data_IF_305794189342
#
_entry.id   IF_305794189342
#
_cell.length_a   1.000
_cell.length_b   1.000
_cell.length_c   1.000
_cell.angle_alpha   90.00
_cell.angle_beta   90.00
_cell.angle_gamma   90.00
#
_symmetry.space_group_name_H-M   'P 1'
#
loop_
_entity.id
_entity.type
_entity.pdbx_description
1 polymer ?
#
# COMPACT_ATOMS: atom_id res chain seq x y z
N UNK A 1 2.23 0.93 -36.87
CA UNK A 1 0.72 1.04 -36.68
C UNK A 1 0.26 -0.20 -35.81
N UNK A 2 -0.32 -0.33 -34.92
CA UNK A 2 -1.11 -1.73 -34.53
C UNK A 2 -2.04 -1.79 -34.92
N UNK A 3 -2.84 -2.51 -35.51
CA UNK A 3 -4.83 -2.36 -35.57
C UNK A 3 -5.05 -2.35 -34.49
N UNK A 4 -5.49 -1.37 -33.87
CA UNK A 4 -6.51 -1.88 -32.71
C UNK A 4 -7.76 -2.69 -32.93
N UNK A 5 -8.35 -2.79 -34.37
CA UNK A 5 -9.94 -2.94 -34.40
C UNK A 5 -9.31 -4.62 -34.72
N UNK A 6 -7.88 -5.56 -34.42
CA UNK A 6 -7.86 -6.55 -34.84
C UNK A 6 -6.69 -7.29 -33.31
N UNK A 7 -6.64 -6.51 -32.26
CA UNK A 7 -5.80 -6.74 -31.30
C UNK A 7 -7.13 -6.49 -30.13
N UNK A 8 -6.89 -8.04 -29.74
CA UNK A 8 -7.52 -8.37 -28.45
C UNK A 8 -7.55 -7.72 -27.42
N UNK A 9 -6.62 -7.04 -26.67
CA UNK A 9 -6.31 -5.63 -25.84
C UNK A 9 -7.34 -4.69 -26.09
N UNK A 10 -7.73 -4.13 -27.29
CA UNK A 10 -8.89 -2.98 -27.52
C UNK A 10 -10.44 -3.60 -27.92
N UNK A 11 -11.15 -2.79 -27.00
CA UNK A 11 -12.87 -2.99 -26.96
C UNK A 11 -12.93 -1.53 -27.80
N UNK A 12 -14.16 -1.58 -28.70
CA UNK A 12 -15.03 -0.41 -29.16
C UNK A 12 -15.91 -0.48 -27.97
N UNK A 13 -16.09 1.02 -27.67
CA UNK A 13 -16.86 1.66 -26.86
C UNK A 13 -17.61 2.81 -27.82
N UNK A 14 -19.08 2.77 -27.77
CA UNK A 14 -19.59 3.86 -28.86
C UNK A 14 -20.66 4.55 -27.42
N UNK A 15 -21.18 5.68 -28.30
CA UNK A 15 -22.00 6.43 -27.31
C UNK A 15 -22.67 7.51 -28.13
N UNK A 16 -23.52 8.10 -27.88
CA UNK A 16 -24.33 9.23 -28.38
C UNK A 16 -23.57 10.74 -27.56
N UNK A 17 -23.20 11.68 -28.04
CA UNK A 17 -22.92 13.09 -27.80
C UNK A 17 -24.31 13.92 -28.18
N UNK A 18 -24.00 15.17 -27.83
CA UNK A 18 -24.58 16.30 -28.91
C UNK A 18 -23.94 16.73 -29.70
N UNK A 19 -24.17 17.25 -30.76
CA UNK A 19 -23.44 17.40 -31.85
C UNK A 19 -22.37 18.74 -32.05
N UNK A 20 -22.77 19.79 -31.28
CA UNK A 20 -21.48 20.88 -31.38
C UNK A 20 -20.50 20.42 -29.77
N UNK A 21 -21.12 19.36 -29.03
CA UNK A 21 -19.95 19.14 -28.74
C UNK A 21 -19.18 17.94 -29.39
N UNK A 22 -18.86 17.33 -30.07
CA UNK A 22 -19.01 16.24 -30.77
C UNK A 22 -17.89 17.18 -32.00
N UNK A 23 -18.24 18.33 -32.05
CA UNK A 23 -17.45 19.12 -33.34
C UNK A 23 -16.74 19.91 -32.46
N UNK A 24 -16.56 20.52 -31.59
CA UNK A 24 -15.33 20.87 -30.93
C UNK A 24 -14.68 20.00 -30.16
N UNK A 25 -15.00 18.73 -29.46
CA UNK A 25 -14.03 17.60 -29.21
C UNK A 25 -13.05 17.18 -30.51
N UNK A 26 -13.48 17.00 -31.88
CA UNK A 26 -12.96 16.68 -32.52
C UNK A 26 -12.05 18.03 -33.40
N UNK A 27 -12.73 19.11 -33.22
CA UNK A 27 -11.58 20.68 -33.70
C UNK A 27 -10.80 20.40 -32.47
N UNK A 28 -10.71 20.34 -31.32
CA UNK A 28 -9.32 20.28 -30.31
C UNK A 28 -8.38 19.03 -30.63
N UNK A 29 -9.00 17.92 -30.84
CA UNK A 29 -7.72 17.26 -30.89
C UNK A 29 -7.25 17.23 -32.30
N UNK A 30 -8.03 17.68 -33.30
CA UNK A 30 -7.06 18.11 -35.09
C UNK A 30 -6.31 19.44 -34.37
N UNK A 31 -6.25 20.22 -33.77
CA UNK A 31 -5.69 21.45 -33.25
C UNK A 31 -4.49 21.16 -32.13
N UNK A 32 -4.55 19.79 -31.55
CA UNK A 32 -3.49 19.35 -30.55
C UNK A 32 -2.55 18.10 -31.49
N UNK A 33 -3.19 17.43 -32.44
CA UNK A 33 -2.39 16.69 -33.18
C UNK A 33 -2.33 15.00 -32.41
N UNK A 34 -3.40 15.08 -31.44
CA UNK A 34 -4.27 14.14 -30.71
C UNK A 34 -5.13 13.06 -31.62
N UNK A 35 -4.94 11.89 -31.41
CA UNK A 35 -5.66 10.78 -32.12
C UNK A 35 -7.42 11.07 -31.25
N UNK A 36 -8.58 10.90 -31.86
CA UNK A 36 -10.08 10.85 -30.68
C UNK A 36 -9.59 9.48 -29.98
N UNK A 37 -9.22 8.58 -30.51
CA UNK A 37 -9.23 7.84 -29.49
C UNK A 37 -8.42 7.81 -28.32
N UNK A 38 -6.71 8.35 -28.44
CA UNK A 38 -6.20 8.35 -27.55
C UNK A 38 -6.94 9.62 -26.37
N UNK A 39 -7.73 10.39 -26.56
CA UNK A 39 -8.47 11.41 -25.97
C UNK A 39 -8.93 11.26 -25.27
N UNK A 40 -9.96 9.71 -26.20
CA UNK A 40 -10.89 9.19 -25.74
C UNK A 40 -10.57 8.00 -24.01
N UNK A 41 -9.33 7.82 -24.38
CA UNK A 41 -8.85 6.97 -23.39
C UNK A 41 -8.22 7.55 -22.48
N UNK A 42 -7.52 8.61 -22.62
CA UNK A 42 -7.33 9.50 -21.47
C UNK A 42 -8.32 9.99 -20.57
N UNK A 43 -9.87 10.51 -21.18
CA UNK A 43 -11.04 10.87 -20.59
C UNK A 43 -11.55 9.88 -19.80
N UNK A 44 -11.65 8.48 -19.79
CA UNK A 44 -11.97 7.57 -19.70
C UNK A 44 -11.04 7.22 -18.78
N UNK A 45 -10.34 6.75 -18.35
CA UNK A 45 -8.71 6.76 -17.49
C UNK A 45 -9.18 7.80 -16.25
N UNK A 46 -9.74 9.17 -16.57
CA UNK A 46 -9.89 9.76 -15.64
C UNK A 46 -11.36 10.08 -14.76
N UNK A 47 -12.26 9.35 -16.14
CA UNK A 47 -13.40 9.25 -15.59
C UNK A 47 -13.58 8.14 -14.10
N UNK A 48 -13.16 7.19 -14.85
CA UNK A 48 -12.71 5.91 -14.17
C UNK A 48 -12.32 5.98 -12.41
N UNK A 49 -10.97 6.94 -12.45
CA UNK A 49 -10.08 7.43 -11.57
C UNK A 49 -10.86 8.42 -10.57
N UNK A 50 -11.93 9.14 -11.14
CA UNK A 50 -12.61 10.13 -10.15
C UNK A 50 -13.42 9.00 -9.46
N UNK A 51 -14.59 7.95 -10.35
CA UNK A 51 -15.51 7.21 -9.51
C UNK A 51 -14.92 5.96 -9.04
N UNK A 52 -14.05 5.13 -9.16
CA UNK A 52 -13.27 4.13 -8.51
C UNK A 52 -12.97 4.50 -6.97
N UNK A 53 -12.64 5.92 -6.48
CA UNK A 53 -12.02 6.28 -5.45
C UNK A 53 -10.15 5.85 -4.90
N UNK A 54 -9.87 5.27 -6.02
CA UNK A 54 -9.07 4.62 -6.09
C UNK A 54 -7.53 5.43 -6.56
N UNK A 55 -6.41 6.47 -6.34
CA UNK A 55 -5.38 6.13 -7.07
C UNK A 55 -4.89 5.79 -7.90
N UNK A 56 -5.13 5.73 -8.88
CA UNK A 56 -4.16 5.40 -10.39
C UNK A 56 -3.66 3.89 -9.94
N UNK A 57 -3.96 3.13 -10.64
CA UNK A 57 -3.50 1.96 -10.87
C UNK A 57 -2.41 1.96 -12.20
N UNK A 58 -1.73 3.00 -12.06
CA UNK A 58 -0.94 2.81 -13.38
C UNK A 58 0.57 2.38 -12.60
N UNK A 59 1.23 1.43 -12.84
CA UNK A 59 2.41 0.70 -12.00
C UNK A 59 3.67 1.55 -12.24
N UNK A 60 3.84 3.19 -11.68
CA UNK A 60 4.66 3.75 -11.53
C UNK A 60 5.18 2.82 -10.58
N UNK A 61 7.02 2.65 -10.35
CA UNK A 61 7.12 1.77 -9.53
C UNK A 61 7.53 2.83 -8.12
N UNK A 62 6.24 2.80 -7.45
CA UNK A 62 5.84 3.28 -6.15
C UNK A 62 6.78 2.51 -5.42
N UNK A 63 7.07 3.79 -4.72
CA UNK A 63 7.80 3.30 -3.41
C UNK A 63 7.36 2.59 -2.71
N UNK A 64 7.71 0.99 -2.39
CA UNK A 64 6.84 -0.19 -1.93
C UNK A 64 6.36 0.26 -0.60
N UNK A 65 5.08 -0.28 -0.89
CA UNK A 65 4.02 0.72 0.55
C UNK A 65 4.02 -0.23 2.08
N UNK A 66 3.90 -1.49 1.55
CA UNK A 66 3.97 -2.58 2.39
C UNK A 66 5.28 -3.20 2.81
N UNK A 67 5.53 -3.61 3.99
CA UNK A 67 6.40 -4.38 4.00
C UNK A 67 6.76 -5.55 3.18
N UNK A 68 5.49 -6.31 3.32
CA UNK A 68 5.51 -7.58 1.78
C UNK A 68 6.20 -6.76 0.90
N UNK A 69 5.65 -6.08 -0.06
CA UNK A 69 6.12 -5.06 -1.17
C UNK A 69 7.70 -5.27 -1.05
N UNK A 70 8.08 -4.15 0.14
CA UNK A 70 9.55 -4.01 0.48
C UNK A 70 10.18 -5.24 0.42
N UNK A 71 9.98 -6.26 1.08
CA UNK A 71 10.73 -7.40 1.05
C UNK A 71 10.54 -8.57 -0.04
N UNK A 72 9.36 -8.32 -1.11
CA UNK A 72 9.38 -9.20 -1.99
C UNK A 72 10.72 -8.31 -3.31
N UNK A 73 10.73 -6.98 -3.36
CA UNK A 73 11.40 -6.03 -4.03
C UNK A 73 13.04 -6.17 -3.57
N UNK A 74 13.35 -6.58 -2.47
CA UNK A 74 14.61 -6.57 -1.92
C UNK A 74 15.05 -7.86 -1.32
N UNK A 75 14.20 -9.03 -1.77
CA UNK A 75 14.65 -10.54 -1.41
C UNK A 75 16.15 -10.63 -1.81
N UNK A 76 17.24 -10.57 -2.77
CA UNK A 76 18.27 -10.59 -2.62
C UNK A 76 19.10 -9.99 -1.36
N UNK A 77 18.65 -8.92 -1.11
CA UNK A 77 19.21 -8.67 0.28
C UNK A 77 19.17 -9.06 1.67
N UNK A 78 17.96 -9.69 1.19
CA UNK A 78 17.56 -9.85 2.46
C UNK A 78 17.42 -11.32 3.10
N UNK A 79 18.36 -12.15 1.52
CA UNK A 79 18.70 -13.40 1.75
C UNK A 79 19.60 -14.12 3.13
N UNK A 80 20.39 -12.81 3.54
CA UNK A 80 21.58 -12.87 4.73
C UNK A 80 20.93 -12.84 6.30
N UNK A 81 19.59 -11.96 6.05
CA UNK A 81 19.62 -11.14 7.08
C UNK A 81 19.28 -12.10 8.21
N UNK A 82 18.96 -13.66 7.93
CA UNK A 82 18.76 -14.30 9.27
C UNK A 82 17.24 -14.79 9.83
N UNK A 83 16.39 -13.86 8.81
CA UNK A 83 14.37 -13.95 9.04
C UNK A 83 14.51 -14.94 8.61
N UNK A 84 13.27 -16.01 9.10
CA UNK A 84 13.17 -17.77 8.80
C UNK A 84 11.95 -17.13 7.34
N UNK A 85 11.47 -16.31 8.42
CA UNK A 85 9.84 -16.16 7.62
C UNK A 85 9.70 -15.10 6.42
N UNK A 86 10.81 -14.70 5.45
CA UNK A 86 10.96 -13.64 4.51
C UNK A 86 10.57 -14.23 3.45
N UNK A 87 9.97 -15.34 3.04
CA UNK A 87 9.14 -15.80 2.15
C UNK A 87 7.56 -15.61 2.75
N UNK A 88 7.24 -15.57 3.49
CA UNK A 88 5.71 -15.83 3.42
C UNK A 88 5.20 -14.27 4.24
N UNK A 89 6.35 -13.41 3.98
CA UNK A 89 5.89 -12.26 4.58
C UNK A 89 6.16 -11.43 2.93
N UNK A 90 6.69 -11.76 1.88
CA UNK A 90 7.27 -11.21 0.69
C UNK A 90 5.75 -11.60 -0.08
N UNK A 91 4.89 -12.93 0.41
CA UNK A 91 3.66 -12.79 -0.42
C UNK A 91 2.61 -12.44 0.44
N UNK A 92 2.88 -11.58 1.74
CA UNK A 92 1.84 -11.09 2.47
C UNK A 92 0.63 -12.68 3.37
N UNK A 93 1.41 -13.45 3.69
CA UNK A 93 0.70 -14.38 4.04
C UNK A 93 0.90 -14.39 5.50
N UNK A 94 1.71 -13.60 5.94
CA UNK A 94 2.19 -13.83 7.75
C UNK A 94 2.90 -12.20 7.45
N UNK A 95 1.82 -11.96 8.77
CA UNK A 95 2.63 -10.58 9.76
C UNK A 95 3.92 -10.72 10.02
N UNK A 96 4.89 -9.57 9.92
CA UNK A 96 6.18 -9.79 10.71
C UNK A 96 5.83 -9.63 11.66
N UNK A 97 6.98 -10.30 12.65
CA UNK A 97 6.96 -9.90 14.23
C UNK A 97 7.61 -8.72 14.49
N UNK A 98 7.39 -7.75 15.39
CA UNK A 98 8.65 -6.63 15.05
C UNK A 98 9.70 -6.25 15.18
N UNK A 99 10.28 -7.84 15.83
CA UNK A 99 11.64 -8.39 15.83
C UNK A 99 12.35 -8.02 14.26
N UNK A 100 11.40 -9.34 13.27
CA UNK A 100 11.67 -9.34 11.60
C UNK A 100 11.29 -7.96 11.41
N UNK A 101 9.97 -7.34 11.27
CA UNK A 101 10.53 -5.49 11.01
C UNK A 101 11.53 -5.10 11.06
N UNK A 102 12.07 -4.80 12.69
CA UNK A 102 13.48 -4.27 12.76
C UNK A 102 14.25 -4.58 11.76
N UNK A 103 14.67 -5.80 11.80
CA UNK A 103 15.67 -6.52 10.87
C UNK A 103 15.28 -6.07 10.15
N UNK A 104 14.63 -6.35 9.05
CA UNK A 104 14.86 -6.09 7.34
C UNK A 104 14.55 -4.81 7.37
N UNK A 105 14.06 -4.06 8.16
CA UNK A 105 14.45 -2.26 7.84
C UNK A 105 15.49 -1.68 8.32
N UNK A 106 15.97 -2.32 8.82
CA UNK A 106 17.88 -2.33 9.15
C UNK A 106 18.75 -2.61 8.24
N UNK A 107 18.36 -4.04 7.61
CA UNK A 107 19.25 -4.53 6.51
C UNK A 107 19.22 -3.35 5.55
N UNK A 108 17.67 -2.79 4.89
CA UNK A 108 17.85 -2.12 3.99
C UNK A 108 18.39 -0.41 3.85
N UNK A 109 18.94 -0.09 5.43
CA UNK A 109 19.11 1.61 5.60
C UNK A 109 17.65 2.02 5.10
N UNK A 110 16.59 1.79 5.52
CA UNK A 110 15.15 2.46 5.81
C UNK A 110 15.32 3.70 7.07
N UNK A 111 14.83 4.30 6.80
CA UNK A 111 14.89 5.65 7.71
C UNK A 111 13.74 5.57 8.71
N UNK A 112 14.02 6.12 9.92
CA UNK A 112 13.18 5.51 10.69
C UNK A 112 11.24 6.39 10.47
N UNK A 113 11.30 7.14 10.11
CA UNK A 113 9.80 7.74 9.50
C UNK A 113 8.78 6.74 8.23
N UNK A 114 10.14 6.60 7.42
CA UNK A 114 9.69 5.20 6.28
C UNK A 114 9.10 4.23 6.80
N UNK A 115 9.65 3.76 8.26
CA UNK A 115 9.99 2.63 9.01
C UNK A 115 8.27 2.74 10.03
N UNK A 116 7.52 3.76 9.90
CA UNK A 116 6.60 4.45 11.21
C UNK A 116 5.19 4.31 10.03
N UNK A 117 5.79 4.82 8.48
CA UNK A 117 4.56 4.77 7.65
C UNK A 117 4.46 3.20 7.09
N UNK A 118 5.65 2.41 6.83
CA UNK A 118 5.12 1.37 6.25
C UNK A 118 4.61 0.27 7.49
N UNK A 119 5.06 0.20 8.47
CA UNK A 119 4.23 -0.63 9.65
C UNK A 119 2.53 -0.12 9.59
N UNK A 120 1.97 0.98 9.57
CA UNK A 120 1.19 1.64 9.36
C UNK A 120 0.62 1.30 8.23
N UNK A 121 1.02 1.23 7.32
CA UNK A 121 0.38 0.52 6.36
C UNK A 121 0.45 -1.02 6.03
N UNK A 122 1.34 -1.53 6.64
CA UNK A 122 1.09 -2.70 6.50
C UNK A 122 -0.08 -3.62 7.29
N UNK A 123 -0.80 -2.78 8.17
CA UNK A 123 -1.44 -3.37 9.55
C UNK A 123 -2.93 -2.57 8.65
N UNK A 124 -2.93 -1.37 8.07
CA UNK A 124 -4.58 -1.18 7.29
C UNK A 124 -4.96 -1.80 6.31
N UNK A 125 -4.17 -2.94 6.21
CA UNK A 125 -4.12 -3.53 5.15
C UNK A 125 -4.86 -5.37 5.19
N UNK A 126 -4.33 -5.24 6.59
CA UNK A 126 -4.70 -6.65 7.44
C UNK A 126 -6.09 -6.20 7.66
N UNK A 127 -6.70 -4.95 8.44
CA UNK A 127 -8.03 -5.03 8.76
C UNK A 127 -8.82 -4.77 7.65
N UNK A 128 -8.58 -4.37 6.36
CA UNK A 128 -9.43 -4.42 4.92
C UNK A 128 -9.53 -5.98 4.68
N UNK A 129 -8.62 -6.69 4.63
CA UNK A 129 -8.38 -7.78 4.32
C UNK A 129 -9.19 -9.04 5.28
N UNK A 130 -9.68 -9.01 6.19
CA UNK A 130 -10.00 -9.22 7.62
C UNK A 130 -11.59 -9.48 6.73
N UNK A 131 -12.41 -9.12 5.88
CA UNK A 131 -13.40 -8.65 5.54
C UNK A 131 -13.93 -9.79 4.35
N UNK A 132 -12.74 -10.69 4.10
CA UNK A 132 -12.77 -11.28 2.62
C UNK A 132 -12.26 -12.95 2.90
N UNK A 133 -11.96 -13.32 4.51
CA UNK A 133 -11.65 -14.65 4.67
C UNK A 133 -11.73 -14.62 6.14
N UNK A 134 -12.39 -15.47 6.76
CA UNK A 134 -12.45 -15.89 8.53
C UNK A 134 -11.60 -16.71 8.85
N UNK A 135 -10.74 -16.29 9.89
CA UNK A 135 -10.25 -16.94 10.67
C UNK A 135 -9.79 -15.85 12.39
N UNK A 136 -11.02 -16.00 12.73
CA UNK A 136 -11.03 -15.21 13.97
C UNK A 136 -10.10 -15.92 14.99
N UNK A 137 -8.90 -15.37 15.84
CA UNK A 137 -8.29 -15.40 17.04
C UNK A 137 -8.78 -14.51 17.73
N UNK A 138 -10.37 -14.86 18.42
CA UNK A 138 -10.49 -14.87 19.94
C UNK A 138 -9.68 -16.09 20.54
N UNK A 139 -9.51 -15.99 21.56
CA UNK A 139 -9.49 -15.16 22.87
C UNK A 139 -8.44 -16.62 23.74
N UNK A 140 -7.23 -15.79 24.18
CA UNK A 140 -7.45 -16.27 26.06
C UNK A 140 -6.38 -15.61 26.90
N UNK A 141 -7.20 -13.85 27.32
CA UNK A 141 -6.91 -13.92 28.65
C UNK A 141 -5.72 -13.85 29.70
N UNK A 142 -5.57 -13.26 30.39
CA UNK A 142 -4.83 -13.51 31.75
C UNK A 142 -3.96 -13.53 32.34
N UNK A 143 -3.07 -12.56 32.62
CA UNK A 143 -2.68 -12.66 34.40
C UNK A 143 -2.09 -11.67 34.67
N UNK A 144 -2.46 -10.10 35.69
CA UNK A 144 -2.73 -10.05 36.77
C UNK A 144 -0.93 -9.97 37.36
N UNK A 145 -0.39 -9.13 38.24
CA UNK A 145 -0.94 -8.01 38.93
C UNK A 145 0.22 -7.42 39.41
N UNK A 146 0.34 -6.31 39.92
CA UNK A 146 1.47 -5.68 40.38
C UNK A 146 2.83 -5.83 40.92
N UNK A 147 3.14 -4.56 41.06
CA UNK A 147 4.71 -4.36 41.90
C UNK A 147 4.65 -2.64 41.81
N UNK A 148 3.92 -2.67 42.72
CA UNK A 148 4.36 -1.62 44.12
C UNK A 148 5.77 -2.07 44.35
N UNK A 149 6.83 -0.56 44.10
CA UNK A 149 7.97 -0.59 44.53
C UNK A 149 7.76 0.80 45.74
N UNK A 150 7.40 0.09 46.66
CA UNK A 150 7.23 1.44 48.13
C UNK A 150 8.63 0.92 48.26
N UNK A 151 9.52 2.14 48.82
CA UNK A 151 10.69 2.36 49.40
C UNK A 151 10.93 3.19 50.24
N UNK A 152 9.99 3.25 51.13
CA UNK A 152 9.86 4.25 52.62
C UNK A 152 10.74 3.39 53.46
N UNK A 153 11.57 3.67 54.26
CA UNK A 153 12.15 3.79 55.25
C UNK A 153 13.04 4.92 56.01
N UNK A 154 12.74 5.85 56.54
CA UNK A 154 13.03 7.16 57.53
C UNK A 154 14.20 6.38 58.50
N UNK A 155 14.51 7.52 59.04
CA UNK A 155 14.19 8.91 59.52
C UNK A 155 15.28 9.74 60.25
N UNK A 156 14.95 10.95 60.82
CA UNK A 156 15.11 11.72 62.12
C UNK A 156 16.38 12.49 62.29
N UNK A 157 16.06 13.78 62.55
CA UNK A 157 17.38 14.40 62.77
C UNK A 157 16.98 15.95 63.05
N UNK A 158 16.60 16.59 64.11
CA UNK A 158 15.99 18.26 64.66
C UNK A 158 17.27 18.46 64.35
N UNK A 159 17.50 20.17 64.46
CA UNK A 159 17.88 21.25 65.40
C UNK A 159 19.31 21.49 64.12
N UNK A 160 19.68 23.03 64.01
CA UNK A 160 19.89 23.79 64.60
C UNK A 160 18.93 25.30 63.55
#
# INVERSE_FOLDING_TARGET
MTDRRRSDDYKQVSGYIPIDLAREFKSICAREGVSQSDALEEMTREWLAKRTGVHSVIPEPARPKTIAEVVQVNMTKLKGCGVKNLRAIAKAEVLPTPGDFAIITSALGIPEEERKIIWQETFKISVFSDLRGVNICKESESIKDEHEYSSDIEPTGLEL
#
